data_IF_315139539558
#
_entry.id   IF_315139539558
#
_cell.length_a   1.000
_cell.length_b   1.000
_cell.length_c   1.000
_cell.angle_alpha   90.00
_cell.angle_beta   90.00
_cell.angle_gamma   90.00
#
_symmetry.space_group_name_H-M   'P 1'
#
loop_
_entity.id
_entity.type
_entity.pdbx_description
1 polymer ?
2 non-polymer ?
3 non-polymer ?
4 non-polymer ?
5 non-polymer ?
6 non-polymer ?
7 water ?
#
# COMPACT_ATOMS: atom_id res chain seq x y z
N UNK A 3 0.03 27.04 16.62
CA UNK A 3 1.07 26.72 15.64
C UNK A 3 1.89 25.53 16.12
N UNK A 4 1.40 24.87 17.16
CA UNK A 4 2.11 23.78 17.83
C UNK A 4 1.09 22.88 18.51
N UNK A 5 0.42 22.02 17.73
CA UNK A 5 -0.81 21.36 18.16
C UNK A 5 -0.55 20.15 19.06
N UNK A 6 -1.55 19.82 19.88
CA UNK A 6 -1.45 18.74 20.84
C UNK A 6 -2.36 17.57 20.44
N UNK A 7 -1.80 16.36 20.47
CA UNK A 7 -2.55 15.12 20.29
C UNK A 7 -2.41 14.29 21.56
N UNK A 8 -3.52 13.73 22.03
CA UNK A 8 -3.57 13.03 23.30
C UNK A 8 -3.96 11.58 23.08
N UNK A 9 -3.37 10.68 23.87
CA UNK A 9 -3.83 9.31 24.00
C UNK A 9 -4.74 9.23 25.23
N UNK A 10 -5.98 8.80 25.04
CA UNK A 10 -6.98 8.77 26.11
C UNK A 10 -7.03 7.43 26.84
N UNK A 11 -6.03 6.59 26.63
CA UNK A 11 -5.89 5.35 27.38
C UNK A 11 -4.64 5.34 28.26
N UNK A 12 -3.65 6.17 27.92
CA UNK A 12 -2.42 6.31 28.69
C UNK A 12 -2.23 7.72 29.21
N UNK A 13 -3.08 8.68 28.84
CA UNK A 13 -2.97 10.10 29.14
C UNK A 13 -1.69 10.71 28.56
N UNK A 14 -0.96 9.97 27.71
CA UNK A 14 0.23 10.51 27.07
C UNK A 14 -0.17 11.63 26.11
N UNK A 15 0.60 12.72 26.14
CA UNK A 15 0.34 13.86 25.27
C UNK A 15 1.59 14.15 24.45
N UNK A 16 1.40 14.36 23.15
CA UNK A 16 2.48 14.65 22.22
C UNK A 16 2.16 15.92 21.44
N UNK A 17 3.20 16.67 21.11
CA UNK A 17 3.06 17.97 20.47
C UNK A 17 3.53 17.92 19.03
N UNK A 18 2.70 18.43 18.12
CA UNK A 18 2.93 18.32 16.69
C UNK A 18 3.33 19.67 16.13
N UNK A 19 4.57 19.77 15.65
CA UNK A 19 5.00 20.88 14.81
C UNK A 19 5.26 20.46 13.37
N UNK A 20 5.38 19.15 13.11
CA UNK A 20 5.65 18.67 11.77
C UNK A 20 4.59 19.15 10.78
N UNK A 21 3.33 19.26 11.23
CA UNK A 21 2.24 19.69 10.36
C UNK A 21 2.49 21.06 9.76
N UNK A 22 3.46 21.75 10.31
CA UNK A 22 3.80 23.06 9.80
C UNK A 22 4.36 22.91 8.40
N UNK A 23 5.26 21.96 8.24
CA UNK A 23 5.86 21.73 6.95
C UNK A 23 4.84 21.28 5.96
N UNK A 24 3.65 20.92 6.42
CA UNK A 24 2.61 20.45 5.52
C UNK A 24 2.43 21.46 4.45
N UNK A 25 1.87 21.03 3.33
CA UNK A 25 1.72 21.89 2.22
C UNK A 25 0.49 21.49 1.45
N UNK A 26 0.42 20.24 1.03
CA UNK A 26 -0.77 19.79 0.31
C UNK A 26 -2.02 19.96 1.17
N UNK A 27 -3.18 19.92 0.51
CA UNK A 27 -4.45 20.14 1.16
C UNK A 27 -5.14 18.80 1.42
N UNK A 28 -6.07 18.81 2.39
CA UNK A 28 -6.63 17.59 2.96
C UNK A 28 -8.05 17.26 2.49
N UNK A 29 -8.75 18.19 1.86
CA UNK A 29 -10.16 18.03 1.59
C UNK A 29 -11.04 18.68 2.64
N UNK A 30 -10.59 18.72 3.88
CA UNK A 30 -11.36 19.35 4.93
C UNK A 30 -11.24 20.86 4.83
N UNK A 31 -12.27 21.54 5.30
CA UNK A 31 -12.26 22.97 5.52
C UNK A 31 -12.53 23.24 6.99
N UNK A 32 -12.55 24.52 7.35
CA UNK A 32 -12.97 24.90 8.70
C UNK A 32 -14.41 24.50 8.98
N UNK A 33 -15.22 24.26 7.95
CA UNK A 33 -16.64 24.00 8.15
C UNK A 33 -17.09 22.64 7.63
N UNK A 34 -16.16 21.80 7.16
CA UNK A 34 -16.51 20.44 6.81
C UNK A 34 -15.28 19.54 6.95
N UNK A 35 -15.48 18.39 7.58
CA UNK A 35 -14.43 17.41 7.75
C UNK A 35 -14.70 16.23 6.83
N UNK A 36 -13.73 15.92 5.97
CA UNK A 36 -13.84 14.83 5.01
C UNK A 36 -12.97 13.64 5.38
N UNK A 37 -12.61 13.52 6.66
CA UNK A 37 -11.71 12.47 7.10
C UNK A 37 -12.18 11.06 6.86
N UNK A 38 -13.42 10.88 6.38
CA UNK A 38 -13.90 9.55 6.04
C UNK A 38 -14.24 9.40 4.57
N UNK A 39 -14.00 10.43 3.75
CA UNK A 39 -14.08 10.28 2.31
C UNK A 39 -12.90 9.43 1.84
N UNK A 40 -13.18 8.41 1.02
CA UNK A 40 -12.18 7.39 0.68
C UNK A 40 -11.07 7.97 -0.20
N UNK A 41 -11.44 8.60 -1.31
CA UNK A 41 -10.48 9.29 -2.19
C UNK A 41 -10.86 10.76 -2.24
N UNK A 42 -10.13 11.64 -1.57
CA UNK A 42 -10.41 13.07 -1.68
C UNK A 42 -9.50 13.77 -2.69
N UNK A 43 -10.10 14.56 -3.58
CA UNK A 43 -9.34 15.34 -4.56
C UNK A 43 -9.71 16.82 -4.46
N UNK A 52 0.02 16.54 -17.22
CA UNK A 52 1.39 17.03 -17.32
C UNK A 52 1.59 18.18 -16.33
N UNK A 53 2.86 18.42 -15.95
CA UNK A 53 3.20 19.47 -14.99
C UNK A 53 4.36 20.31 -15.54
N UNK A 54 4.28 21.62 -15.34
CA UNK A 54 5.20 22.57 -15.97
C UNK A 54 6.51 22.68 -15.17
N UNK A 55 7.50 23.31 -15.81
CA UNK A 55 8.82 23.46 -15.21
C UNK A 55 8.86 24.58 -14.19
N UNK A 56 7.96 25.56 -14.28
CA UNK A 56 7.81 26.54 -13.21
C UNK A 56 7.58 25.83 -11.89
N UNK A 57 6.50 25.07 -11.82
CA UNK A 57 6.12 24.39 -10.58
C UNK A 57 7.20 23.45 -10.09
N UNK A 58 8.05 22.96 -10.98
CA UNK A 58 8.94 21.86 -10.63
C UNK A 58 10.11 22.27 -9.74
N UNK A 59 10.57 23.53 -9.78
CA UNK A 59 11.79 23.78 -9.03
C UNK A 59 11.59 23.98 -7.53
N UNK A 60 10.60 24.76 -7.07
CA UNK A 60 10.36 24.79 -5.62
C UNK A 60 10.27 23.39 -5.03
N UNK A 61 9.52 22.52 -5.70
CA UNK A 61 9.36 21.13 -5.28
C UNK A 61 10.70 20.39 -5.23
N UNK A 62 11.58 20.62 -6.21
CA UNK A 62 12.91 20.02 -6.17
C UNK A 62 13.73 20.63 -5.05
N UNK A 63 13.71 21.96 -4.93
CA UNK A 63 14.42 22.65 -3.87
C UNK A 63 13.97 22.16 -2.50
N UNK A 64 12.67 22.27 -2.24
CA UNK A 64 12.06 21.73 -1.02
C UNK A 64 12.61 20.34 -0.70
N UNK A 65 12.50 19.41 -1.67
CA UNK A 65 12.94 18.04 -1.45
C UNK A 65 14.44 17.98 -1.14
N UNK A 66 15.25 18.69 -1.92
CA UNK A 66 16.70 18.62 -1.74
C UNK A 66 17.13 19.22 -0.41
N UNK A 67 16.41 20.24 0.07
CA UNK A 67 16.75 20.82 1.36
C UNK A 67 16.53 19.82 2.49
N UNK A 68 15.47 19.01 2.41
CA UNK A 68 15.28 18.02 3.46
C UNK A 68 16.24 16.86 3.29
N UNK A 69 16.59 16.51 2.05
CA UNK A 69 17.49 15.39 1.84
C UNK A 69 18.88 15.67 2.40
N UNK A 70 19.41 16.87 2.12
CA UNK A 70 20.73 17.20 2.64
C UNK A 70 20.67 17.44 4.14
N UNK A 71 19.59 18.05 4.62
CA UNK A 71 19.38 18.16 6.06
C UNK A 71 19.39 16.79 6.73
N UNK A 72 18.88 15.77 6.03
CA UNK A 72 18.79 14.44 6.63
C UNK A 72 20.13 13.72 6.71
N UNK A 73 21.09 14.07 5.85
CA UNK A 73 22.45 13.56 5.97
C UNK A 73 23.36 14.55 6.68
N UNK A 74 22.78 15.61 7.26
CA UNK A 74 23.48 16.59 8.10
C UNK A 74 24.51 17.39 7.31
N UNK A 75 24.12 17.81 6.10
CA UNK A 75 24.88 18.77 5.29
C UNK A 75 23.90 19.70 4.58
N UNK A 76 22.98 20.28 5.33
CA UNK A 76 21.99 21.20 4.80
C UNK A 76 22.63 22.52 4.40
N UNK A 77 22.23 23.03 3.24
CA UNK A 77 22.67 24.33 2.75
C UNK A 77 24.16 24.44 2.49
N UNK A 78 24.88 23.32 2.60
CA UNK A 78 26.33 23.34 2.50
C UNK A 78 26.79 23.52 1.06
N UNK A 79 28.06 23.17 0.80
CA UNK A 79 28.59 23.23 -0.55
C UNK A 79 27.92 22.19 -1.45
N UNK A 80 28.04 20.91 -1.08
CA UNK A 80 27.47 19.84 -1.89
C UNK A 80 25.98 20.03 -2.12
N UNK A 81 25.29 20.70 -1.20
CA UNK A 81 23.88 21.02 -1.36
C UNK A 81 23.69 22.05 -2.47
N UNK A 82 24.20 23.27 -2.27
CA UNK A 82 23.99 24.35 -3.22
C UNK A 82 24.45 23.98 -4.63
N UNK A 83 25.44 23.10 -4.75
CA UNK A 83 25.83 22.61 -6.07
C UNK A 83 24.71 21.81 -6.71
N UNK A 84 24.16 20.86 -5.95
CA UNK A 84 23.06 20.03 -6.46
C UNK A 84 21.81 20.86 -6.70
N UNK A 85 21.53 21.82 -5.82
CA UNK A 85 20.43 22.75 -6.04
C UNK A 85 20.60 23.46 -7.38
N UNK A 86 21.81 23.97 -7.62
CA UNK A 86 22.13 24.59 -8.91
C UNK A 86 22.07 23.56 -10.03
N UNK A 87 22.65 22.38 -9.80
CA UNK A 87 22.66 21.33 -10.80
C UNK A 87 21.25 20.96 -11.26
N UNK A 88 20.32 20.79 -10.30
CA UNK A 88 18.95 20.45 -10.65
C UNK A 88 18.25 21.65 -11.27
N UNK A 89 18.51 22.86 -10.76
CA UNK A 89 17.99 24.08 -11.39
C UNK A 89 18.35 24.11 -12.88
N UNK A 90 19.63 23.89 -13.20
CA UNK A 90 20.08 23.95 -14.58
C UNK A 90 19.42 22.86 -15.43
N UNK A 91 19.31 21.64 -14.90
CA UNK A 91 18.72 20.55 -15.66
C UNK A 91 17.21 20.76 -15.84
N UNK A 92 16.55 21.45 -14.91
CA UNK A 92 15.14 21.75 -15.10
C UNK A 92 14.95 22.86 -16.14
N UNK A 93 15.82 23.86 -16.15
CA UNK A 93 15.83 24.82 -17.26
C UNK A 93 16.02 24.08 -18.58
N UNK A 94 17.10 23.31 -18.68
CA UNK A 94 17.47 22.62 -19.91
C UNK A 94 16.40 21.60 -20.32
N UNK A 95 16.21 20.56 -19.51
CA UNK A 95 15.35 19.43 -19.88
C UNK A 95 13.88 19.64 -19.58
N UNK A 96 13.52 20.68 -18.84
CA UNK A 96 12.17 20.95 -18.32
C UNK A 96 11.76 19.95 -17.25
N UNK A 97 12.65 19.02 -16.88
CA UNK A 97 12.45 18.09 -15.77
C UNK A 97 13.84 17.76 -15.23
N UNK A 98 13.96 16.67 -14.45
CA UNK A 98 15.28 16.31 -13.90
C UNK A 98 15.28 14.84 -13.45
N UNK A 99 16.38 14.43 -12.82
CA UNK A 99 16.65 13.04 -12.49
C UNK A 99 17.27 12.96 -11.10
N UNK A 100 16.78 12.03 -10.28
CA UNK A 100 17.23 11.87 -8.91
C UNK A 100 18.49 11.00 -8.84
N UNK A 101 19.41 11.39 -7.96
CA UNK A 101 20.51 10.49 -7.58
C UNK A 101 19.94 9.24 -6.95
N UNK A 102 20.69 8.14 -7.07
CA UNK A 102 20.29 6.89 -6.43
C UNK A 102 19.98 7.11 -4.95
N UNK A 103 20.86 7.82 -4.25
CA UNK A 103 20.61 8.11 -2.83
C UNK A 103 19.36 8.96 -2.64
N UNK A 104 19.08 9.88 -3.57
CA UNK A 104 17.89 10.72 -3.44
C UNK A 104 16.62 9.92 -3.69
N UNK A 105 16.68 8.98 -4.63
CA UNK A 105 15.52 8.12 -4.88
C UNK A 105 15.19 7.27 -3.65
N UNK A 106 16.23 6.71 -3.01
CA UNK A 106 16.01 5.85 -1.84
C UNK A 106 15.51 6.67 -0.66
N UNK A 107 16.04 7.89 -0.52
CA UNK A 107 15.52 8.80 0.51
C UNK A 107 14.05 9.12 0.27
N UNK A 108 13.73 9.59 -0.94
CA UNK A 108 12.38 9.96 -1.29
C UNK A 108 11.41 8.82 -1.05
N UNK A 109 11.66 7.66 -1.65
CA UNK A 109 10.82 6.48 -1.46
C UNK A 109 10.55 6.20 0.01
N UNK A 110 11.60 6.09 0.82
CA UNK A 110 11.41 5.75 2.23
C UNK A 110 10.56 6.79 2.94
N UNK A 111 10.68 8.06 2.54
CA UNK A 111 9.90 9.12 3.17
C UNK A 111 8.49 9.21 2.62
N UNK A 112 8.29 8.82 1.35
CA UNK A 112 6.93 8.61 0.87
C UNK A 112 6.20 7.59 1.74
N UNK A 113 6.89 6.53 2.16
CA UNK A 113 6.29 5.57 3.07
C UNK A 113 6.15 6.17 4.47
N UNK A 114 7.21 6.80 4.96
CA UNK A 114 7.15 7.46 6.27
C UNK A 114 5.96 8.40 6.38
N UNK A 115 5.60 9.06 5.29
CA UNK A 115 4.54 10.07 5.28
C UNK A 115 3.16 9.50 4.98
N UNK A 116 3.05 8.20 4.69
CA UNK A 116 1.76 7.58 4.39
C UNK A 116 0.89 7.53 5.64
N UNK A 117 0.01 8.50 5.80
CA UNK A 117 -0.74 8.63 7.04
C UNK A 117 -1.73 7.48 7.25
N UNK A 118 -2.13 6.78 6.19
CA UNK A 118 -3.00 5.62 6.37
C UNK A 118 -2.26 4.33 6.68
N UNK A 119 -0.91 4.35 6.73
CA UNK A 119 -0.14 3.13 6.91
C UNK A 119 0.19 2.90 8.38
N UNK A 120 -0.36 1.82 8.96
CA UNK A 120 -0.05 1.45 10.34
C UNK A 120 1.30 0.75 10.47
N UNK A 121 1.96 0.44 9.36
CA UNK A 121 3.21 -0.32 9.34
C UNK A 121 4.49 0.51 9.40
N UNK A 122 4.39 1.83 9.56
CA UNK A 122 5.53 2.68 9.25
C UNK A 122 6.67 2.59 10.25
N UNK A 123 6.54 1.85 11.36
CA UNK A 123 7.69 1.72 12.24
C UNK A 123 8.89 1.16 11.47
N UNK A 124 8.65 0.49 10.35
CA UNK A 124 9.64 -0.15 9.49
C UNK A 124 10.12 0.74 8.36
N UNK A 125 9.68 2.01 8.31
CA UNK A 125 9.84 2.82 7.11
C UNK A 125 11.29 2.94 6.67
N UNK A 126 12.24 2.91 7.60
CA UNK A 126 13.65 3.03 7.20
C UNK A 126 14.24 1.71 6.69
N UNK A 127 13.60 0.57 6.98
CA UNK A 127 14.03 -0.71 6.43
C UNK A 127 13.18 -0.99 5.19
N UNK A 128 13.60 -0.38 4.09
CA UNK A 128 12.92 -0.50 2.82
C UNK A 128 13.98 -0.67 1.74
N UNK A 129 13.87 -1.74 0.96
CA UNK A 129 14.81 -2.04 -0.11
C UNK A 129 14.28 -1.39 -1.38
N UNK A 130 15.04 -0.47 -1.95
CA UNK A 130 14.60 0.28 -3.11
C UNK A 130 15.26 -0.33 -4.34
N UNK A 131 14.45 -0.74 -5.30
CA UNK A 131 14.94 -1.24 -6.58
C UNK A 131 14.73 -0.16 -7.63
N UNK A 132 15.83 0.31 -8.18
CA UNK A 132 15.81 1.34 -9.21
C UNK A 132 15.61 0.65 -10.56
N UNK A 133 14.37 0.71 -11.09
CA UNK A 133 14.07 0.21 -12.43
C UNK A 133 13.87 1.37 -13.38
N UNK A 134 14.52 2.49 -13.10
CA UNK A 134 14.38 3.64 -13.98
C UNK A 134 15.08 3.45 -15.33
N UNK A 135 15.82 2.35 -15.51
CA UNK A 135 16.43 2.03 -16.81
C UNK A 135 15.53 1.17 -17.67
N UNK A 136 14.32 0.90 -17.22
CA UNK A 136 13.44 -0.02 -17.91
C UNK A 136 12.80 0.66 -19.11
N UNK A 137 12.56 -0.14 -20.16
CA UNK A 137 12.02 0.40 -21.41
C UNK A 137 10.88 -0.41 -21.99
N UNK A 138 10.64 -1.63 -21.52
CA UNK A 138 9.68 -2.53 -22.15
C UNK A 138 8.92 -3.25 -21.06
N UNK A 139 7.74 -3.75 -21.44
CA UNK A 139 6.92 -4.50 -20.50
C UNK A 139 7.62 -5.76 -20.01
N UNK A 140 8.42 -6.40 -20.88
CA UNK A 140 9.19 -7.57 -20.46
C UNK A 140 10.22 -7.22 -19.41
N UNK A 141 10.88 -6.07 -19.54
CA UNK A 141 11.76 -5.60 -18.48
C UNK A 141 10.99 -5.34 -17.20
N UNK A 142 9.76 -4.81 -17.31
CA UNK A 142 8.94 -4.62 -16.12
C UNK A 142 8.62 -5.95 -15.47
N UNK A 143 8.20 -6.93 -16.27
CA UNK A 143 7.97 -8.26 -15.75
C UNK A 143 9.19 -8.78 -15.00
N UNK A 144 10.37 -8.62 -15.60
CA UNK A 144 11.59 -9.14 -15.01
C UNK A 144 11.92 -8.42 -13.71
N UNK A 145 11.84 -7.09 -13.70
CA UNK A 145 12.02 -6.35 -12.46
C UNK A 145 11.00 -6.76 -11.40
N UNK A 146 9.76 -7.03 -11.80
CA UNK A 146 8.71 -7.33 -10.83
C UNK A 146 8.91 -8.72 -10.23
N UNK A 147 9.26 -9.71 -11.06
CA UNK A 147 9.59 -11.03 -10.54
C UNK A 147 10.70 -10.95 -9.51
N UNK A 148 11.76 -10.20 -9.82
CA UNK A 148 12.86 -10.06 -8.88
C UNK A 148 12.39 -9.35 -7.60
N UNK A 149 11.54 -8.34 -7.74
CA UNK A 149 10.92 -7.74 -6.56
C UNK A 149 10.19 -8.80 -5.74
N UNK A 150 9.31 -9.56 -6.39
CA UNK A 150 8.53 -10.60 -5.68
C UNK A 150 9.44 -11.62 -5.01
N UNK A 151 10.44 -12.11 -5.73
CA UNK A 151 11.35 -13.08 -5.11
C UNK A 151 12.05 -12.46 -3.89
N UNK A 152 12.67 -11.29 -4.09
CA UNK A 152 13.38 -10.65 -2.98
C UNK A 152 12.45 -10.35 -1.81
N UNK A 153 11.34 -9.65 -2.07
CA UNK A 153 10.48 -9.26 -0.94
C UNK A 153 9.93 -10.47 -0.19
N UNK A 154 9.70 -11.57 -0.90
CA UNK A 154 9.14 -12.73 -0.21
C UNK A 154 10.17 -13.41 0.67
N UNK A 155 11.38 -13.65 0.14
CA UNK A 155 12.49 -14.14 0.98
C UNK A 155 12.07 -15.41 1.71
N UNK A 156 11.36 -16.30 1.00
CA UNK A 156 10.98 -17.61 1.50
C UNK A 156 10.05 -17.51 2.70
N UNK A 157 9.30 -16.42 2.80
CA UNK A 157 8.40 -16.19 3.89
C UNK A 157 8.94 -15.29 4.97
N UNK A 158 10.26 -15.04 5.00
CA UNK A 158 10.76 -14.01 5.89
C UNK A 158 10.71 -12.69 5.13
N UNK A 159 9.48 -12.18 5.00
CA UNK A 159 9.20 -11.08 4.08
C UNK A 159 10.04 -9.86 4.39
N UNK A 160 10.44 -9.16 3.35
CA UNK A 160 11.23 -7.94 3.43
C UNK A 160 10.50 -6.88 2.65
N UNK A 161 10.53 -5.67 3.17
CA UNK A 161 9.88 -4.55 2.50
C UNK A 161 10.71 -4.10 1.32
N UNK A 162 10.03 -3.75 0.23
CA UNK A 162 10.71 -3.37 -0.99
C UNK A 162 9.80 -2.55 -1.91
N UNK A 163 10.43 -1.72 -2.74
CA UNK A 163 9.73 -0.99 -3.79
C UNK A 163 10.57 -1.02 -5.06
N UNK A 164 9.91 -1.20 -6.21
CA UNK A 164 10.55 -1.11 -7.53
C UNK A 164 9.98 0.09 -8.24
N UNK A 165 10.85 1.01 -8.66
CA UNK A 165 10.45 2.31 -9.15
C UNK A 165 10.81 2.37 -10.63
N UNK A 166 9.79 2.34 -11.49
CA UNK A 166 9.95 2.45 -12.94
C UNK A 166 10.10 3.90 -13.35
N UNK A 167 10.39 4.19 -14.64
CA UNK A 167 10.71 5.57 -15.01
C UNK A 167 9.59 6.57 -14.71
N UNK A 168 10.00 7.76 -14.29
CA UNK A 168 9.04 8.81 -14.00
C UNK A 168 8.23 9.17 -15.25
N UNK A 169 7.01 9.65 -15.00
CA UNK A 169 6.24 10.29 -16.04
C UNK A 169 7.04 11.42 -16.65
N UNK A 170 6.87 11.62 -17.97
CA UNK A 170 7.50 12.74 -18.65
C UNK A 170 6.46 13.66 -19.23
N UNK A 171 6.06 13.36 -20.47
CA UNK A 171 5.01 14.12 -21.12
C UNK A 171 3.65 13.82 -20.49
N UNK A 172 3.37 12.53 -20.25
CA UNK A 172 2.05 12.11 -19.79
C UNK A 172 1.44 11.03 -20.67
N UNK A 173 1.72 11.07 -21.98
CA UNK A 173 1.35 10.00 -22.90
C UNK A 173 2.37 8.88 -22.89
N UNK A 174 3.49 9.08 -22.22
CA UNK A 174 4.47 8.03 -21.98
C UNK A 174 4.50 7.81 -20.48
N UNK A 175 3.84 6.73 -20.06
CA UNK A 175 3.62 6.44 -18.65
C UNK A 175 3.86 4.96 -18.44
N UNK A 176 4.67 4.62 -17.46
CA UNK A 176 4.80 3.22 -17.06
C UNK A 176 3.71 2.93 -16.06
N UNK A 177 2.97 1.84 -16.27
CA UNK A 177 1.90 1.49 -15.34
C UNK A 177 1.83 -0.01 -15.16
N UNK A 178 1.72 -0.45 -13.91
CA UNK A 178 1.21 -1.79 -13.62
C UNK A 178 -0.31 -1.68 -13.52
N UNK A 179 -1.02 -2.37 -14.41
CA UNK A 179 -2.48 -2.26 -14.43
C UNK A 179 -3.14 -3.00 -13.28
N UNK A 180 -2.50 -4.04 -12.77
CA UNK A 180 -2.96 -4.71 -11.56
C UNK A 180 -3.00 -3.71 -10.40
N UNK A 181 -3.90 -3.95 -9.45
CA UNK A 181 -3.90 -3.13 -8.24
C UNK A 181 -2.90 -3.66 -7.22
N UNK A 182 -2.66 -4.96 -7.22
CA UNK A 182 -1.55 -5.56 -6.49
C UNK A 182 -0.89 -6.56 -7.41
N UNK A 183 0.43 -6.72 -7.23
CA UNK A 183 1.16 -7.67 -8.05
C UNK A 183 0.57 -9.08 -7.94
N UNK A 184 0.09 -9.46 -6.77
CA UNK A 184 -0.49 -10.77 -6.58
C UNK A 184 -1.92 -10.58 -6.09
N UNK A 185 -2.88 -10.98 -6.93
CA UNK A 185 -4.30 -10.89 -6.63
C UNK A 185 -5.03 -12.10 -7.18
N UNK A 186 -6.04 -12.55 -6.45
CA UNK A 186 -6.90 -13.62 -6.92
C UNK A 186 -7.96 -13.08 -7.89
N UNK A 187 -8.27 -13.89 -8.89
CA UNK A 187 -9.20 -13.50 -9.94
C UNK A 187 -10.62 -13.51 -9.42
N UNK A 188 -11.47 -12.75 -10.10
CA UNK A 188 -12.89 -12.77 -9.81
C UNK A 188 -13.72 -12.94 -11.07
N UNK A 189 -14.59 -13.94 -11.06
CA UNK A 189 -15.49 -14.22 -12.18
C UNK A 189 -16.91 -14.21 -11.69
N UNK A 190 -17.76 -13.46 -12.38
CA UNK A 190 -19.19 -13.53 -12.17
C UNK A 190 -19.77 -14.72 -12.93
N UNK A 191 -20.86 -15.26 -12.41
CA UNK A 191 -21.40 -16.53 -12.89
C UNK A 191 -22.59 -16.27 -13.82
N UNK A 192 -23.29 -17.32 -14.28
CA UNK A 192 -24.62 -17.08 -14.87
C UNK A 192 -25.62 -16.54 -13.86
N UNK A 193 -25.61 -17.09 -12.64
CA UNK A 193 -26.56 -16.67 -11.62
C UNK A 193 -26.05 -15.45 -10.86
N UNK A 194 -25.30 -14.58 -11.54
CA UNK A 194 -24.89 -13.32 -10.98
C UNK A 194 -23.78 -13.38 -9.96
N UNK A 195 -23.81 -14.39 -9.08
CA UNK A 195 -22.84 -14.50 -7.99
C UNK A 195 -21.40 -14.61 -8.50
N UNK A 196 -20.44 -14.59 -7.58
CA UNK A 196 -19.04 -14.42 -7.95
C UNK A 196 -18.17 -15.53 -7.38
N UNK A 197 -17.40 -16.17 -8.26
CA UNK A 197 -16.34 -17.09 -7.86
C UNK A 197 -15.03 -16.34 -7.76
N UNK A 198 -14.25 -16.66 -6.73
CA UNK A 198 -12.95 -16.02 -6.54
C UNK A 198 -13.07 -14.74 -5.72
N UNK A 199 -12.43 -13.68 -6.20
CA UNK A 199 -12.47 -12.40 -5.49
C UNK A 199 -13.35 -11.42 -6.24
N UNK A 200 -14.49 -11.00 -5.68
CA UNK A 200 -15.34 -10.02 -6.39
C UNK A 200 -14.65 -8.70 -6.68
N UNK A 201 -13.73 -8.26 -5.82
CA UNK A 201 -13.07 -6.97 -6.01
C UNK A 201 -12.44 -6.81 -7.38
N UNK A 202 -11.96 -7.90 -7.97
CA UNK A 202 -11.14 -7.85 -9.18
C UNK A 202 -11.90 -8.26 -10.43
N UNK A 203 -13.23 -8.34 -10.36
CA UNK A 203 -14.03 -8.90 -11.45
C UNK A 203 -13.76 -8.16 -12.76
N UNK A 204 -13.71 -6.83 -12.70
CA UNK A 204 -13.48 -6.08 -13.93
C UNK A 204 -12.07 -6.27 -14.44
N UNK A 205 -11.07 -6.22 -13.55
CA UNK A 205 -9.69 -6.45 -13.99
C UNK A 205 -9.53 -7.87 -14.52
N UNK A 206 -10.12 -8.86 -13.84
CA UNK A 206 -10.07 -10.24 -14.33
C UNK A 206 -10.61 -10.33 -15.74
N UNK A 207 -11.63 -9.51 -16.06
CA UNK A 207 -12.19 -9.53 -17.40
C UNK A 207 -11.36 -8.71 -18.38
N UNK A 208 -10.64 -7.69 -17.90
CA UNK A 208 -9.71 -6.97 -18.76
C UNK A 208 -8.58 -7.90 -19.21
N UNK A 209 -8.08 -8.72 -18.29
CA UNK A 209 -7.07 -9.70 -18.65
C UNK A 209 -7.58 -10.66 -19.72
N UNK A 210 -8.85 -11.05 -19.64
CA UNK A 210 -9.39 -11.92 -20.69
C UNK A 210 -9.54 -11.14 -21.99
N UNK A 211 -9.92 -9.86 -21.90
CA UNK A 211 -10.10 -9.04 -23.09
C UNK A 211 -8.77 -8.86 -23.85
N UNK A 212 -7.67 -8.72 -23.12
CA UNK A 212 -6.35 -8.62 -23.74
C UNK A 212 -5.71 -9.97 -23.99
N UNK A 213 -6.33 -11.07 -23.54
CA UNK A 213 -5.86 -12.38 -23.95
C UNK A 213 -5.74 -13.47 -22.90
N UNK A 214 -6.01 -13.17 -21.63
CA UNK A 214 -5.79 -14.17 -20.60
C UNK A 214 -6.71 -15.38 -20.82
N UNK A 215 -6.24 -16.52 -20.35
CA UNK A 215 -7.00 -17.76 -20.39
C UNK A 215 -7.20 -18.18 -18.93
N UNK A 216 -8.43 -17.99 -18.45
CA UNK A 216 -8.76 -18.03 -17.02
C UNK A 216 -9.03 -19.46 -16.59
N UNK A 217 -8.35 -19.94 -15.54
CA UNK A 217 -8.69 -21.24 -14.96
C UNK A 217 -9.96 -21.21 -14.12
N UNK A 218 -10.89 -20.29 -14.47
CA UNK A 218 -12.11 -19.95 -13.73
C UNK A 218 -12.34 -20.77 -12.47
N UNK A 219 -11.43 -20.62 -11.51
CA UNK A 219 -11.61 -21.17 -10.18
C UNK A 219 -11.65 -20.07 -9.13
N UNK A 220 -11.27 -20.40 -7.90
CA UNK A 220 -11.24 -19.44 -6.81
C UNK A 220 -9.96 -18.63 -6.82
N UNK A 221 -8.96 -19.16 -6.12
CA UNK A 221 -7.69 -18.49 -5.86
C UNK A 221 -6.74 -18.66 -7.05
N UNK A 222 -7.19 -18.17 -8.19
CA UNK A 222 -6.37 -18.11 -9.39
C UNK A 222 -5.58 -16.81 -9.37
N UNK A 223 -4.26 -16.92 -9.28
CA UNK A 223 -3.41 -15.74 -9.29
C UNK A 223 -3.51 -15.10 -10.67
N UNK A 224 -3.96 -13.84 -10.70
CA UNK A 224 -4.06 -13.10 -11.95
C UNK A 224 -2.70 -12.97 -12.62
N UNK A 225 -2.67 -12.72 -13.93
CA UNK A 225 -1.41 -12.36 -14.58
C UNK A 225 -1.16 -10.87 -14.41
N UNK A 226 0.08 -10.48 -14.66
CA UNK A 226 0.43 -9.06 -14.68
C UNK A 226 0.03 -8.45 -16.01
N UNK A 227 -0.55 -7.27 -15.96
CA UNK A 227 -0.78 -6.44 -17.15
C UNK A 227 0.13 -5.24 -17.01
N UNK A 228 1.14 -5.17 -17.86
CA UNK A 228 2.23 -4.21 -17.70
C UNK A 228 2.28 -3.29 -18.91
N UNK A 229 2.24 -1.98 -18.65
CA UNK A 229 2.32 -0.96 -19.67
C UNK A 229 3.64 -0.23 -19.53
N UNK A 230 4.40 -0.14 -20.63
CA UNK A 230 5.71 0.48 -20.63
C UNK A 230 5.73 1.67 -21.58
N UNK A 231 6.20 2.81 -21.08
CA UNK A 231 6.38 4.02 -21.88
C UNK A 231 5.13 4.34 -22.72
N UNK A 232 3.96 4.20 -22.09
CA UNK A 232 2.71 4.54 -22.72
C UNK A 232 2.13 3.49 -23.64
N UNK A 233 2.91 2.49 -24.06
CA UNK A 233 2.40 1.48 -24.99
C UNK A 233 1.34 0.60 -24.32
N UNK A 234 0.52 -0.04 -25.16
CA UNK A 234 -0.55 -0.89 -24.67
C UNK A 234 0.03 -2.00 -23.78
N UNK A 235 -0.68 -2.40 -22.72
CA UNK A 235 -0.12 -3.34 -21.76
C UNK A 235 -0.13 -4.77 -22.27
N UNK A 236 0.76 -5.57 -21.66
CA UNK A 236 1.03 -6.94 -22.07
C UNK A 236 0.94 -7.87 -20.87
N UNK A 237 0.52 -9.10 -21.12
CA UNK A 237 0.22 -10.05 -20.06
C UNK A 237 1.43 -10.93 -19.74
N UNK A 238 1.66 -11.17 -18.46
CA UNK A 238 2.70 -12.09 -18.03
C UNK A 238 2.24 -12.82 -16.77
N UNK A 239 2.58 -14.10 -16.69
CA UNK A 239 2.23 -14.96 -15.57
C UNK A 239 3.44 -15.10 -14.66
N UNK A 240 3.33 -14.57 -13.44
CA UNK A 240 4.38 -14.71 -12.43
C UNK A 240 4.66 -16.20 -12.26
N UNK A 241 5.92 -16.63 -12.34
CA UNK A 241 6.24 -18.06 -12.12
C UNK A 241 5.66 -18.52 -10.80
N UNK A 242 4.76 -19.51 -10.82
CA UNK A 242 4.05 -19.89 -9.59
C UNK A 242 4.97 -20.17 -8.40
N UNK A 243 6.18 -20.68 -8.65
CA UNK A 243 7.12 -20.88 -7.56
C UNK A 243 7.49 -19.57 -6.87
N UNK A 244 7.29 -18.43 -7.52
CA UNK A 244 7.52 -17.14 -6.89
C UNK A 244 6.34 -16.64 -6.07
N UNK A 245 5.16 -17.26 -6.19
CA UNK A 245 3.95 -16.80 -5.52
C UNK A 245 3.71 -17.70 -4.30
N UNK A 246 4.20 -17.23 -3.15
CA UNK A 246 4.08 -17.96 -1.90
C UNK A 246 2.66 -17.87 -1.34
N UNK A 247 2.09 -19.01 -0.97
CA UNK A 247 0.73 -19.06 -0.47
C UNK A 247 0.66 -19.79 0.87
N UNK A 248 -0.20 -19.28 1.75
CA UNK A 248 -0.48 -19.86 3.06
C UNK A 248 -1.87 -20.49 3.00
N UNK A 249 -1.99 -21.81 3.06
CA UNK A 249 -3.32 -22.40 3.23
C UNK A 249 -3.74 -22.20 4.68
N UNK A 250 -4.99 -21.81 4.87
CA UNK A 250 -5.48 -21.32 6.15
C UNK A 250 -6.13 -22.47 6.91
N UNK A 251 -5.60 -22.76 8.10
CA UNK A 251 -6.17 -23.76 9.00
C UNK A 251 -6.43 -23.12 10.37
N UNK A 252 -7.24 -23.81 11.17
CA UNK A 252 -7.52 -23.28 12.51
C UNK A 252 -6.86 -24.14 13.57
N UNK A 253 -6.30 -23.55 14.61
CA UNK A 253 -5.57 -24.33 15.62
C UNK A 253 -6.45 -25.12 16.58
N UNK A 254 -7.76 -25.13 16.37
CA UNK A 254 -8.66 -26.01 17.12
C UNK A 254 -9.68 -26.73 16.25
N UNK A 255 -10.14 -26.11 15.16
CA UNK A 255 -11.30 -26.59 14.39
C UNK A 255 -10.79 -27.23 13.11
N UNK A 256 -10.78 -28.57 13.08
CA UNK A 256 -10.25 -29.28 11.93
C UNK A 256 -11.16 -29.20 10.71
N UNK A 257 -12.41 -28.79 10.87
CA UNK A 257 -13.24 -28.52 9.69
C UNK A 257 -12.81 -27.26 8.95
N UNK A 258 -11.90 -26.48 9.55
CA UNK A 258 -11.49 -25.23 8.92
C UNK A 258 -10.70 -25.50 7.65
N UNK A 259 -9.88 -26.55 7.64
CA UNK A 259 -9.19 -26.95 6.41
C UNK A 259 -10.19 -27.23 5.29
N UNK A 260 -11.34 -27.80 5.64
CA UNK A 260 -12.36 -28.13 4.64
C UNK A 260 -12.89 -26.90 3.94
N UNK A 261 -12.81 -25.73 4.59
CA UNK A 261 -13.17 -24.49 3.93
C UNK A 261 -12.31 -24.26 2.70
N UNK A 262 -11.08 -24.79 2.69
CA UNK A 262 -10.22 -24.73 1.54
C UNK A 262 -9.85 -23.32 1.16
N UNK A 263 -9.39 -22.54 2.13
CA UNK A 263 -8.97 -21.17 1.91
C UNK A 263 -7.45 -21.04 1.97
N UNK A 264 -6.95 -20.06 1.23
CA UNK A 264 -5.54 -19.74 1.24
C UNK A 264 -5.42 -18.29 0.83
N UNK A 265 -4.28 -17.69 1.16
CA UNK A 265 -4.02 -16.34 0.74
C UNK A 265 -2.55 -16.22 0.40
N UNK A 266 -2.23 -15.24 -0.44
CA UNK A 266 -0.84 -15.00 -0.78
C UNK A 266 -0.16 -14.26 0.36
N UNK A 267 1.13 -14.57 0.55
CA UNK A 267 1.84 -13.92 1.63
C UNK A 267 2.23 -12.48 1.36
N UNK A 268 2.30 -12.08 0.08
CA UNK A 268 2.96 -10.84 -0.30
C UNK A 268 1.96 -9.79 -0.69
N UNK A 269 1.72 -8.78 0.15
CA UNK A 269 0.87 -7.68 -0.27
C UNK A 269 1.73 -6.64 -0.98
N UNK A 270 1.46 -6.40 -2.25
CA UNK A 270 2.24 -5.44 -3.00
C UNK A 270 1.36 -4.59 -3.85
N UNK A 271 1.08 -3.38 -3.42
CA UNK A 271 0.23 -2.52 -4.19
C UNK A 271 0.98 -2.00 -5.36
N UNK A 272 0.35 -1.94 -6.50
CA UNK A 272 1.03 -1.47 -7.68
C UNK A 272 0.31 -0.43 -8.47
N UNK A 273 -0.78 0.08 -7.96
CA UNK A 273 -1.59 1.02 -8.70
C UNK A 273 -1.41 2.45 -8.23
N UNK A 274 -0.44 2.69 -7.36
CA UNK A 274 -0.28 3.98 -6.72
C UNK A 274 0.84 4.75 -7.40
N UNK A 275 0.99 6.01 -6.99
CA UNK A 275 1.88 6.92 -7.67
C UNK A 275 2.79 7.55 -6.62
N UNK A 276 4.09 7.43 -6.84
CA UNK A 276 5.12 7.95 -5.94
C UNK A 276 5.56 9.32 -6.43
N UNK A 277 5.43 10.33 -5.55
CA UNK A 277 5.89 11.68 -5.79
C UNK A 277 7.15 11.95 -4.98
N UNK A 278 8.22 12.34 -5.66
CA UNK A 278 9.49 12.70 -5.06
C UNK A 278 9.98 13.96 -5.74
N UNK A 279 10.15 15.03 -4.99
CA UNK A 279 10.71 16.24 -5.57
C UNK A 279 9.98 16.71 -6.81
N UNK A 280 8.64 16.62 -6.80
CA UNK A 280 7.85 17.01 -7.95
C UNK A 280 7.81 16.01 -9.09
N UNK A 281 8.74 15.05 -9.12
CA UNK A 281 8.73 13.99 -10.13
C UNK A 281 7.67 12.94 -9.77
N UNK A 282 7.11 12.31 -10.80
CA UNK A 282 5.95 11.44 -10.63
C UNK A 282 6.27 10.04 -11.15
N UNK A 283 6.20 9.05 -10.27
CA UNK A 283 6.49 7.67 -10.63
C UNK A 283 5.18 6.89 -10.61
N UNK A 284 4.59 6.71 -11.79
CA UNK A 284 3.27 6.13 -11.98
C UNK A 284 3.25 4.62 -11.81
N UNK A 285 4.43 3.99 -11.76
CA UNK A 285 4.58 2.56 -11.59
C UNK A 285 5.65 2.37 -10.54
N UNK A 286 5.23 2.09 -9.34
CA UNK A 286 6.12 1.96 -8.19
C UNK A 286 5.63 0.91 -7.20
N UNK A 287 5.44 -0.35 -7.63
CA UNK A 287 4.92 -1.37 -6.71
C UNK A 287 5.79 -1.49 -5.47
N UNK A 288 5.13 -1.39 -4.31
CA UNK A 288 5.76 -1.54 -3.01
C UNK A 288 5.13 -2.70 -2.27
N UNK A 289 5.95 -3.47 -1.53
CA UNK A 289 5.42 -4.58 -0.76
C UNK A 289 5.93 -4.53 0.67
N UNK A 290 5.10 -4.99 1.62
CA UNK A 290 5.66 -5.26 2.91
C UNK A 290 5.15 -6.60 3.38
N UNK A 291 4.29 -6.59 4.41
CA UNK A 291 3.64 -7.83 4.80
C UNK A 291 2.27 -7.48 5.34
N UNK A 292 1.48 -8.52 5.54
CA UNK A 292 0.08 -8.35 5.91
C UNK A 292 -0.05 -8.22 7.42
N UNK A 293 -0.93 -7.32 7.83
CA UNK A 293 -1.59 -7.44 9.12
C UNK A 293 -2.79 -8.37 8.96
N UNK A 294 -3.02 -9.22 9.97
CA UNK A 294 -3.94 -10.34 9.78
C UNK A 294 -5.31 -9.88 9.31
N UNK A 295 -5.79 -8.77 9.87
CA UNK A 295 -7.15 -8.32 9.61
C UNK A 295 -7.39 -7.96 8.15
N UNK A 296 -6.37 -7.54 7.40
CA UNK A 296 -6.63 -7.25 6.00
C UNK A 296 -7.16 -8.49 5.29
N UNK A 297 -6.61 -9.66 5.59
CA UNK A 297 -7.11 -10.93 5.04
C UNK A 297 -8.37 -11.39 5.79
N UNK A 298 -8.23 -11.64 7.09
CA UNK A 298 -9.31 -12.27 7.84
C UNK A 298 -10.57 -11.43 7.93
N UNK A 299 -10.42 -10.12 8.02
CA UNK A 299 -11.59 -9.28 8.18
C UNK A 299 -12.10 -8.76 6.84
N UNK A 300 -11.28 -7.98 6.14
CA UNK A 300 -11.69 -7.34 4.90
C UNK A 300 -11.73 -8.31 3.73
N UNK A 301 -10.59 -8.94 3.40
CA UNK A 301 -10.57 -9.86 2.28
C UNK A 301 -11.63 -10.96 2.44
N UNK A 302 -11.66 -11.64 3.58
CA UNK A 302 -12.56 -12.78 3.72
C UNK A 302 -14.01 -12.37 4.02
N UNK A 303 -14.23 -11.33 4.83
CA UNK A 303 -15.56 -11.07 5.40
C UNK A 303 -16.24 -9.79 4.93
N UNK A 304 -15.57 -8.95 4.14
CA UNK A 304 -16.30 -7.91 3.43
C UNK A 304 -17.45 -8.53 2.64
N UNK A 305 -18.58 -7.81 2.58
CA UNK A 305 -19.72 -8.32 1.83
C UNK A 305 -19.41 -8.42 0.34
N UNK A 306 -18.83 -7.37 -0.25
CA UNK A 306 -18.44 -7.40 -1.66
C UNK A 306 -17.10 -8.07 -1.88
N UNK A 307 -16.68 -8.95 -0.97
CA UNK A 307 -15.46 -9.73 -1.12
C UNK A 307 -15.79 -11.20 -0.92
N UNK A 308 -14.87 -11.98 -0.35
CA UNK A 308 -15.07 -13.43 -0.26
C UNK A 308 -16.28 -13.80 0.59
N UNK A 309 -16.67 -12.94 1.55
CA UNK A 309 -17.96 -12.99 2.23
C UNK A 309 -18.26 -14.39 2.79
N UNK A 310 -17.37 -14.83 3.69
CA UNK A 310 -17.39 -16.19 4.20
C UNK A 310 -17.97 -16.29 5.61
N UNK A 311 -18.49 -15.19 6.16
CA UNK A 311 -19.10 -15.24 7.48
C UNK A 311 -20.26 -16.23 7.50
N UNK A 312 -21.03 -16.29 6.41
CA UNK A 312 -22.06 -17.32 6.23
C UNK A 312 -21.55 -18.72 6.59
N UNK A 313 -20.58 -19.22 5.83
CA UNK A 313 -20.18 -20.61 5.95
C UNK A 313 -19.45 -20.90 7.26
N UNK A 314 -18.64 -19.96 7.73
CA UNK A 314 -17.87 -20.21 8.96
C UNK A 314 -18.81 -20.28 10.16
N UNK A 315 -19.82 -19.41 10.20
CA UNK A 315 -20.79 -19.46 11.27
C UNK A 315 -21.54 -20.79 11.27
N UNK A 316 -21.99 -21.22 10.08
CA UNK A 316 -22.64 -22.51 9.91
C UNK A 316 -21.85 -23.63 10.55
N UNK A 317 -20.61 -23.83 10.10
CA UNK A 317 -19.80 -24.93 10.60
C UNK A 317 -19.49 -24.78 12.08
N UNK A 318 -19.58 -23.57 12.62
CA UNK A 318 -19.34 -23.34 14.05
C UNK A 318 -20.52 -23.69 14.93
N UNK A 319 -21.68 -24.02 14.34
CA UNK A 319 -22.92 -24.24 15.07
C UNK A 319 -23.35 -22.93 15.73
N UNK A 320 -23.93 -22.01 14.95
CA UNK A 320 -24.19 -20.66 15.43
C UNK A 320 -25.64 -20.24 15.22
N UNK A 321 -26.14 -19.45 16.17
CA UNK A 321 -27.48 -18.85 16.10
C UNK A 321 -27.47 -17.75 15.05
N UNK A 322 -27.71 -18.15 13.80
CA UNK A 322 -27.72 -17.23 12.67
C UNK A 322 -29.09 -16.58 12.46
N UNK A 323 -30.08 -16.89 13.30
CA UNK A 323 -31.41 -16.33 13.13
C UNK A 323 -31.44 -14.85 13.47
N UNK A 324 -30.94 -14.48 14.65
CA UNK A 324 -31.02 -13.11 15.14
C UNK A 324 -29.71 -12.38 14.87
N UNK A 325 -29.81 -11.19 14.31
CA UNK A 325 -28.66 -10.31 14.15
C UNK A 325 -27.88 -10.16 15.46
N UNK A 326 -28.60 -9.96 16.58
CA UNK A 326 -28.01 -9.67 17.88
C UNK A 326 -27.38 -10.87 18.58
N UNK A 327 -27.32 -12.03 17.93
CA UNK A 327 -26.55 -13.13 18.49
C UNK A 327 -25.04 -12.98 18.30
N UNK A 328 -24.58 -11.87 17.71
CA UNK A 328 -23.18 -11.62 17.36
C UNK A 328 -22.49 -12.82 16.72
N UNK A 329 -23.26 -13.63 16.01
CA UNK A 329 -22.67 -14.76 15.28
C UNK A 329 -21.68 -14.25 14.24
N UNK A 330 -21.98 -13.11 13.61
CA UNK A 330 -21.05 -12.53 12.64
C UNK A 330 -19.71 -12.22 13.29
N UNK A 331 -19.74 -11.55 14.46
CA UNK A 331 -18.53 -11.23 15.19
C UNK A 331 -17.80 -12.47 15.63
N UNK A 332 -18.56 -13.45 16.14
CA UNK A 332 -17.95 -14.66 16.66
C UNK A 332 -17.16 -15.38 15.57
N UNK A 333 -17.74 -15.51 14.37
CA UNK A 333 -17.03 -16.17 13.27
C UNK A 333 -15.86 -15.32 12.78
N UNK A 334 -15.97 -14.00 12.93
CA UNK A 334 -14.92 -13.11 12.47
C UNK A 334 -13.64 -13.30 13.26
N UNK A 335 -13.73 -13.51 14.58
CA UNK A 335 -12.52 -13.68 15.38
C UNK A 335 -11.84 -15.02 15.04
N UNK A 336 -12.62 -16.09 14.89
CA UNK A 336 -12.05 -17.39 14.55
C UNK A 336 -11.31 -17.34 13.22
N UNK A 337 -11.88 -16.66 12.23
CA UNK A 337 -11.25 -16.55 10.91
C UNK A 337 -9.89 -15.87 11.03
N UNK A 338 -9.78 -14.87 11.91
CA UNK A 338 -8.52 -14.16 12.06
C UNK A 338 -7.52 -14.90 12.93
N UNK A 339 -7.97 -15.70 13.92
CA UNK A 339 -7.05 -16.60 14.62
C UNK A 339 -6.43 -17.57 13.61
N UNK A 340 -7.25 -18.06 12.67
CA UNK A 340 -6.81 -19.02 11.69
C UNK A 340 -5.80 -18.41 10.72
N UNK A 341 -6.05 -17.16 10.29
CA UNK A 341 -5.13 -16.50 9.37
C UNK A 341 -3.76 -16.37 10.03
N UNK A 342 -3.72 -15.78 11.22
CA UNK A 342 -2.47 -15.61 11.96
C UNK A 342 -1.80 -16.95 12.21
N UNK A 343 -2.53 -17.88 12.84
CA UNK A 343 -1.98 -19.20 13.12
C UNK A 343 -1.36 -19.82 11.88
N UNK A 344 -2.11 -19.85 10.78
CA UNK A 344 -1.62 -20.46 9.55
C UNK A 344 -0.32 -19.82 9.09
N UNK A 345 -0.28 -18.48 9.03
CA UNK A 345 0.89 -17.77 8.51
C UNK A 345 2.13 -18.04 9.38
N UNK A 346 1.97 -17.93 10.71
CA UNK A 346 3.10 -18.13 11.61
C UNK A 346 3.61 -19.55 11.60
N UNK A 347 2.70 -20.53 11.50
CA UNK A 347 3.11 -21.94 11.47
C UNK A 347 3.86 -22.28 10.19
N UNK A 348 3.71 -21.45 9.15
CA UNK A 348 4.44 -21.59 7.90
C UNK A 348 5.64 -20.65 7.84
N UNK A 349 5.99 -20.00 8.95
CA UNK A 349 7.12 -19.06 8.99
C UNK A 349 7.00 -18.00 7.90
N UNK A 350 5.75 -17.61 7.60
CA UNK A 350 5.46 -16.50 6.70
C UNK A 350 5.14 -15.28 7.55
N UNK A 351 5.80 -14.16 7.27
CA UNK A 351 5.64 -12.96 8.09
C UNK A 351 4.20 -12.46 8.03
N UNK A 352 3.62 -12.26 9.22
CA UNK A 352 2.34 -11.59 9.38
C UNK A 352 2.39 -10.90 10.74
N UNK A 353 1.63 -9.81 10.89
CA UNK A 353 1.52 -9.15 12.19
C UNK A 353 0.03 -9.11 12.56
N UNK A 354 -0.25 -9.19 13.86
CA UNK A 354 -1.62 -9.10 14.34
C UNK A 354 -1.94 -7.65 14.64
N UNK A 355 -3.23 -7.33 14.59
CA UNK A 355 -3.63 -5.93 14.78
C UNK A 355 -3.24 -5.40 16.17
N UNK A 356 -2.90 -6.26 17.14
CA UNK A 356 -2.47 -5.76 18.43
C UNK A 356 -0.99 -5.38 18.43
N UNK A 357 -0.15 -6.26 17.90
CA UNK A 357 1.27 -5.93 17.78
C UNK A 357 1.45 -4.74 16.85
N UNK A 358 0.80 -4.77 15.69
CA UNK A 358 0.97 -3.69 14.72
C UNK A 358 0.53 -2.34 15.29
N UNK A 359 -0.58 -2.31 16.05
CA UNK A 359 -1.04 -1.00 16.50
C UNK A 359 -0.24 -0.50 17.69
N UNK A 360 0.21 -1.40 18.59
CA UNK A 360 1.13 -0.96 19.63
C UNK A 360 2.41 -0.43 19.01
N UNK A 361 2.92 -1.11 17.98
CA UNK A 361 4.12 -0.64 17.30
C UNK A 361 3.90 0.73 16.68
N UNK A 362 2.70 0.97 16.16
CA UNK A 362 2.43 2.28 15.57
C UNK A 362 2.41 3.37 16.64
N UNK A 363 1.82 3.10 17.81
CA UNK A 363 1.92 4.05 18.90
C UNK A 363 3.39 4.28 19.25
N UNK A 364 4.16 3.20 19.33
CA UNK A 364 5.59 3.32 19.56
C UNK A 364 6.26 4.10 18.45
N UNK A 365 5.87 3.83 17.19
CA UNK A 365 6.35 4.62 16.07
C UNK A 365 5.94 6.07 16.20
N UNK A 366 4.70 6.33 16.62
CA UNK A 366 4.23 7.70 16.74
C UNK A 366 5.08 8.48 17.72
N UNK A 367 5.46 7.86 18.85
CA UNK A 367 6.31 8.52 19.83
C UNK A 367 7.62 8.98 19.19
N UNK A 368 8.34 8.05 18.55
CA UNK A 368 9.61 8.37 17.93
C UNK A 368 9.49 9.51 16.94
N UNK A 369 8.45 9.50 16.11
CA UNK A 369 8.23 10.58 15.15
C UNK A 369 8.01 11.92 15.84
N UNK A 370 7.16 11.97 16.87
CA UNK A 370 6.94 13.25 17.53
C UNK A 370 8.22 13.77 18.19
N UNK A 371 9.07 12.87 18.70
CA UNK A 371 10.33 13.26 19.30
C UNK A 371 11.34 13.73 18.25
N UNK A 372 11.80 12.82 17.39
CA UNK A 372 12.89 13.09 16.44
C UNK A 372 12.40 13.64 15.11
N UNK A 373 11.15 14.10 15.03
CA UNK A 373 10.65 14.68 13.79
C UNK A 373 9.58 15.74 14.04
N UNK A 374 9.10 15.81 15.27
CA UNK A 374 8.07 16.77 15.61
C UNK A 374 6.68 16.40 15.17
N UNK A 375 6.43 15.14 14.81
CA UNK A 375 5.10 14.73 14.44
C UNK A 375 5.09 13.48 13.59
N UNK A 376 3.87 12.99 13.37
CA UNK A 376 3.58 11.82 12.56
C UNK A 376 2.18 11.98 11.96
N UNK A 377 2.06 12.29 10.67
CA UNK A 377 0.72 12.34 10.07
C UNK A 377 0.07 10.98 10.16
N UNK A 378 -1.19 10.96 10.61
CA UNK A 378 -1.87 9.69 10.81
C UNK A 378 -3.36 9.85 10.53
N UNK A 379 -3.96 8.81 9.92
CA UNK A 379 -5.36 8.79 9.52
C UNK A 379 -6.03 7.73 10.38
N UNK A 380 -6.64 8.21 11.45
CA UNK A 380 -7.33 7.34 12.39
C UNK A 380 -8.32 6.40 11.69
N UNK A 381 -9.05 6.94 10.71
CA UNK A 381 -10.05 6.15 9.99
C UNK A 381 -9.44 4.89 9.43
N UNK A 382 -8.19 4.98 8.96
CA UNK A 382 -7.48 3.86 8.38
C UNK A 382 -6.52 3.19 9.35
N UNK A 383 -5.99 3.89 10.34
CA UNK A 383 -5.08 3.24 11.27
C UNK A 383 -5.80 2.24 12.18
N UNK A 384 -6.99 2.59 12.66
CA UNK A 384 -7.72 1.67 13.56
C UNK A 384 -8.11 0.41 12.77
N UNK A 385 -7.75 -0.77 13.27
CA UNK A 385 -8.05 -2.02 12.53
C UNK A 385 -9.53 -2.27 12.39
N UNK A 386 -9.96 -3.05 11.40
CA UNK A 386 -11.39 -3.21 11.10
C UNK A 386 -12.14 -4.15 12.03
N UNK A 387 -11.51 -4.59 13.11
CA UNK A 387 -12.18 -5.36 14.15
C UNK A 387 -11.53 -4.97 15.47
N UNK A 388 -12.30 -5.06 16.54
CA UNK A 388 -11.75 -4.88 17.88
C UNK A 388 -11.05 -3.54 18.02
N UNK A 389 -11.59 -2.53 17.33
CA UNK A 389 -11.16 -1.14 17.43
C UNK A 389 -10.62 -0.73 18.78
N UNK A 390 -11.47 -0.74 19.80
CA UNK A 390 -11.10 -0.06 21.04
C UNK A 390 -10.20 -0.89 21.92
N UNK A 391 -10.07 -2.20 21.65
CA UNK A 391 -9.12 -2.98 22.45
C UNK A 391 -7.70 -2.85 21.90
N UNK A 392 -7.49 -2.02 20.88
CA UNK A 392 -6.14 -1.72 20.40
C UNK A 392 -5.80 -0.27 20.73
N UNK A 393 -4.53 0.02 21.05
CA UNK A 393 -4.18 1.35 21.55
C UNK A 393 -4.38 2.49 20.57
N UNK A 394 -4.55 2.21 19.27
CA UNK A 394 -4.66 3.32 18.31
C UNK A 394 -6.05 3.96 18.34
N UNK A 395 -7.08 3.18 18.70
CA UNK A 395 -8.43 3.75 18.87
C UNK A 395 -8.43 4.93 19.82
N UNK A 396 -7.63 4.87 20.87
CA UNK A 396 -7.61 5.88 21.92
C UNK A 396 -6.58 6.95 21.66
N UNK A 397 -5.86 6.84 20.55
CA UNK A 397 -4.82 7.79 20.20
C UNK A 397 -5.40 8.82 19.25
N UNK A 398 -5.41 10.08 19.68
CA UNK A 398 -5.70 11.17 18.76
C UNK A 398 -4.59 11.29 17.72
N UNK A 399 -4.99 11.55 16.47
CA UNK A 399 -4.06 11.62 15.36
C UNK A 399 -4.38 12.83 14.51
N UNK A 400 -3.33 13.54 14.10
CA UNK A 400 -3.46 14.66 13.19
C UNK A 400 -3.11 14.16 11.79
N UNK A 401 -4.03 14.34 10.84
CA UNK A 401 -3.77 13.97 9.46
C UNK A 401 -3.42 15.21 8.66
N UNK A 402 -2.32 15.12 7.93
CA UNK A 402 -1.86 16.19 7.07
C UNK A 402 -0.95 15.54 6.03
N UNK A 403 -0.75 16.25 4.93
CA UNK A 403 -0.12 15.67 3.75
C UNK A 403 1.29 16.22 3.65
N UNK A 404 2.27 15.34 3.80
CA UNK A 404 3.68 15.65 3.66
C UNK A 404 4.20 15.04 2.37
N UNK A 405 5.27 15.62 1.84
CA UNK A 405 5.91 15.06 0.68
C UNK A 405 7.37 14.76 0.99
N UNK A 406 7.98 13.75 0.32
CA UNK A 406 7.53 12.79 -0.69
C UNK A 406 6.29 11.99 -0.25
N UNK A 407 5.51 11.46 -1.19
CA UNK A 407 4.25 10.82 -0.82
C UNK A 407 3.81 9.82 -1.88
N UNK A 408 2.99 8.87 -1.44
CA UNK A 408 2.27 7.95 -2.32
C UNK A 408 0.88 8.52 -2.58
N UNK A 409 0.49 8.56 -3.85
CA UNK A 409 -0.77 9.16 -4.24
C UNK A 409 -1.61 8.18 -5.03
N UNK A 410 -2.92 8.31 -4.88
CA UNK A 410 -3.87 7.63 -5.71
C UNK A 410 -3.76 8.16 -7.12
N UNK A 411 -4.11 7.32 -8.08
CA UNK A 411 -4.03 7.71 -9.47
C UNK A 411 -5.13 6.98 -10.21
N UNK A 412 -5.59 7.52 -11.32
CA UNK A 412 -6.66 6.85 -12.07
C UNK A 412 -6.26 5.45 -12.49
N UNK A 413 -7.25 4.57 -12.58
CA UNK A 413 -7.02 3.27 -13.19
C UNK A 413 -6.61 3.48 -14.64
N UNK A 414 -5.54 2.84 -15.11
CA UNK A 414 -4.97 3.22 -16.42
C UNK A 414 -5.89 2.92 -17.60
N UNK A 415 -6.92 2.09 -17.43
CA UNK A 415 -7.81 1.81 -18.55
C UNK A 415 -8.87 2.89 -18.74
N UNK A 416 -9.07 3.76 -17.75
CA UNK A 416 -9.96 4.91 -17.90
C UNK A 416 -9.28 6.07 -18.61
N UNK A 417 -7.96 6.05 -18.73
CA UNK A 417 -7.19 7.20 -19.20
C UNK A 417 -6.40 6.94 -20.47
N UNK A 418 -6.18 5.68 -20.79
CA UNK A 418 -5.34 5.28 -21.91
C UNK A 418 -5.87 5.30 -23.31
N UNK A 419 -4.99 5.67 -24.23
CA UNK A 419 -5.30 5.69 -25.64
C UNK A 419 -4.77 4.38 -26.20
N UNK A 420 -5.66 3.44 -26.50
CA UNK A 420 -5.26 2.11 -26.96
C UNK A 420 -4.60 1.90 -28.35
N UNK A 421 -5.33 1.25 -29.27
CA UNK A 421 -4.94 0.91 -30.66
C UNK A 421 -4.63 -0.56 -30.83
X LIG B 1 -1.67 1.36 4.05
X LIG B 1 0.13 -2.13 6.86
X LIG B 1 4.34 -1.64 4.51
X LIG B 1 2.70 2.18 2.09
X LIG B 1 -1.62 0.27 4.90
X LIG B 1 -2.73 -0.44 5.50
X LIG B 1 -2.23 -1.41 6.28
X LIG B 1 -0.78 -1.32 6.22
X LIG B 1 -3.03 -2.44 7.09
X LIG B 1 -4.22 -0.21 5.26
X LIG B 1 -4.37 -0.67 3.81
X LIG B 1 -5.72 -1.25 3.57
X LIG B 1 -6.53 -1.32 4.54
X LIG B 1 -5.97 -1.66 2.41
X LIG B 1 1.43 -2.29 6.49
X LIG B 1 2.37 -3.25 7.07
X LIG B 1 3.54 -3.10 6.45
X LIG B 1 3.39 -2.07 5.41
X LIG B 1 2.05 -4.22 8.23
X LIG B 1 4.80 -3.92 6.77
X LIG B 1 6.03 -3.54 6.39
X LIG B 1 4.27 -0.59 3.63
X LIG B 1 5.31 -0.18 2.69
X LIG B 1 4.86 0.91 2.01
X LIG B 1 3.52 1.17 2.50
X LIG B 1 6.65 -0.91 2.60
X LIG B 1 5.49 1.79 0.90
X LIG B 1 6.76 1.63 0.50
X LIG B 1 1.36 2.28 2.40
X LIG B 1 0.43 3.21 1.82
X LIG B 1 -0.78 3.00 2.37
X LIG B 1 -0.65 1.90 3.29
X LIG B 1 0.77 4.30 0.79
X LIG B 1 -2.06 3.79 2.03
X LIG B 1 -2.64 3.29 0.70
X LIG B 1 -4.08 3.71 0.52
X LIG B 1 -4.44 4.85 0.91
X LIG B 1 -4.86 2.88 -0.02
X LIG B 1 -0.47 -0.28 5.38
X LIG B 1 2.08 -1.60 5.47
X LIG B 1 3.21 0.25 3.47
X LIG B 1 0.68 1.48 3.29
X LIG B 1 1.45 0.24 4.70
X LIG C 1 -9.30 1.56 6.63
X LIG C 1 -8.51 0.68 6.00
X LIG C 1 -7.37 0.30 6.62
X LIG C 1 -8.85 0.20 4.77
X LIG C 1 -10.00 0.61 4.18
X LIG C 1 -10.32 0.19 3.05
X LIG C 1 -10.81 1.52 4.84
X LIG C 1 -10.46 2.00 6.07
X LIG C 1 -11.94 1.95 4.25
X LIG C 1 -11.26 2.87 6.75
X LIG C 1 -12.50 3.23 4.69
X LIG C 1 -12.55 3.31 6.21
X LIG C 1 -13.93 3.36 4.15
X LIG C 1 -14.66 2.24 4.66
X LIG C 1 -14.60 4.65 4.62
X LIG C 1 -15.97 4.84 3.97
X LIG C 1 -13.77 5.79 4.35
X LIG D 1 -1.95 -2.67 1.81
X LIG D 1 -1.16 -1.54 1.91
X LIG D 1 -1.40 -0.40 1.15
X LIG D 1 -2.51 -0.36 0.32
X LIG D 1 -3.33 -1.47 0.21
X LIG D 1 -3.06 -2.63 0.95
X LIG D 1 -4.50 -1.35 -0.73
X LIG D 1 0.78 -3.71 2.06
X LIG D 1 0.96 -3.57 0.70
X LIG D 1 2.25 -3.06 0.56
X LIG D 1 2.83 -2.90 1.80
X LIG D 1 -0.40 -4.16 2.87
X LIG D 1 -6.53 -0.11 -0.95
X LIG D 1 -7.05 1.26 -1.40
X LIG D 1 -8.51 1.17 -1.78
X LIG D 1 -9.02 1.94 -2.82
X LIG D 1 -10.37 1.85 -3.16
X LIG D 1 -11.20 0.97 -2.47
X LIG D 1 -10.68 0.20 -1.42
X LIG D 1 -9.34 0.29 -1.09
X LIG D 1 -15.72 -2.38 -2.29
X LIG D 1 -15.03 -2.38 -1.08
X LIG D 1 -13.90 -1.60 -1.23
X LIG D 1 -13.92 -1.12 -2.53
X LIG D 1 -13.02 -0.24 -3.33
X LIG D 1 -0.22 -4.87 3.90
X LIG D 1 -1.66 -3.78 2.55
X LIG D 1 -5.13 -0.02 -0.55
X LIG D 1 -12.73 -0.54 -4.53
X LIG D 1 -12.51 0.87 -2.79
X LIG D 1 1.90 -3.30 2.74
X LIG D 1 -15.03 -1.59 -3.19
X LIG E 1 4.54 -3.75 11.91
X LIG E 1 4.11 -4.86 11.53
X LIG E 1 4.17 -3.24 13.00
X LIG E 1 5.49 -2.99 11.03
X LIG F 1 -11.16 16.71 8.89
#
# INVERSE_FOLDING_TARGET
CPRFLKVKNWETDVVLTDTLHLKSTLETGCTEHICMGSIMLPSQHTRKPEDVATKDQLFPLAKEFLDQYYSSIKRFGSKAHMDRLEEVNKEIESTSTYQLKDTELIYGAKHAWRNASRCVGRIQWSKLQVFDARDCTTAHGMFNYICNHVKYATNKGNLRSAITIFPQRTDGKHDFRVWNSQLIRYAGYKQPDGSTLGDPANVQFTEICIQQGWKAPRGRFDVLPLLLQANGNDPELFQIPPELVLEVPIRHPKFDWFKDLGLKWYGLPAVSNMLLEIGGLEFSACPFSGWYMGTEIGVRDYCDNSRYNILEEVAKKMDLDMRKTSSLWKDQALVEINIAVLYSFQSDKVTIVDHHSATESFIKHMENEYRCRGGCPADWVWIVPPMSGSITPVFHQEMLNYRLTPSFEYQPDPWNTHVWKG
HEM CHA CHB CHC CHD C1A C2A C3A C4A CMA CAA CBA CGA O1A O2A C1B C2B C3B C4B CMB CAB CBB C1C C2C C3C C4C CMC CAC CBC C1D C2D C3D C4D CMD CAD CBD CGD O1D O2D NA NB NC ND FE
H4B N1 C2 N2 N3 C4 O4 C4A C8A N5 N8 C6 C7 C9 O9 C10 C11 O10
A1BTY C11 C12 C13 C14 C15 C16 C17 C02 C03 C04 C05 C06 C19 C20 C21 C22 C23 C24 C25 C26 C32 C33 C34 C35 C36 N07 N08 N18 N37 N38 O01 O31
ACT C O OXT CH3
ZN ZN
#
